data_IF_451196543149
#
_entry.id   IF_451196543149
#
_cell.length_a   1.000
_cell.length_b   1.000
_cell.length_c   1.000
_cell.angle_alpha   90.00
_cell.angle_beta   90.00
_cell.angle_gamma   90.00
#
_symmetry.space_group_name_H-M   'P 1'
#
loop_
_entity.id
_entity.type
_entity.pdbx_description
1 polymer ?
#
# COMPACT_ATOMS: atom_id res chain seq x y z
N UNK A 1 -31.07 17.94 4.53
CA UNK A 1 -29.98 18.04 5.56
C UNK A 1 -28.91 18.83 4.28
N UNK A 2 -28.41 19.74 5.31
CA UNK A 2 -27.26 20.36 4.53
C UNK A 2 -25.86 20.03 5.00
N UNK A 3 -25.28 20.24 3.09
CA UNK A 3 -24.24 19.10 3.13
C UNK A 3 -23.14 19.69 3.78
N UNK A 4 -22.42 19.60 5.30
CA UNK A 4 -21.62 20.09 5.48
C UNK A 4 -20.07 20.40 4.09
N UNK A 5 -19.64 21.58 4.18
CA UNK A 5 -18.71 21.86 3.34
C UNK A 5 -17.21 21.78 4.17
N UNK A 6 -16.86 20.51 4.15
CA UNK A 6 -15.24 20.55 4.52
C UNK A 6 -14.13 21.45 3.92
N UNK A 7 -14.48 22.57 3.94
CA UNK A 7 -13.17 23.41 3.06
C UNK A 7 -12.31 23.71 4.57
N UNK A 8 -11.44 23.31 4.58
CA UNK A 8 -9.79 23.92 4.77
C UNK A 8 -9.78 24.92 4.04
N UNK A 9 -9.37 25.86 4.39
CA UNK A 9 -9.01 27.35 3.41
C UNK A 9 -7.57 26.85 2.59
N UNK A 10 -7.85 27.00 1.73
CA UNK A 10 -6.79 26.38 0.58
C UNK A 10 -5.83 28.09 0.95
N UNK A 11 -4.71 27.63 1.83
CA UNK A 11 -4.01 28.50 2.33
C UNK A 11 -3.05 28.43 0.96
N UNK A 12 -1.92 29.11 0.64
CA UNK A 12 -1.65 29.70 -0.26
C UNK A 12 0.11 28.83 -0.06
N UNK A 13 0.03 27.54 0.02
CA UNK A 13 0.96 27.21 0.99
C UNK A 13 2.45 27.67 0.37
N UNK A 14 2.43 28.28 -0.44
CA UNK A 14 3.86 28.77 -1.27
C UNK A 14 4.24 29.89 -0.68
N UNK A 15 3.55 30.73 0.25
CA UNK A 15 3.64 31.79 0.81
C UNK A 15 3.90 31.65 2.59
N UNK A 16 3.62 30.45 2.99
CA UNK A 16 3.28 29.95 4.16
C UNK A 16 5.04 29.91 4.86
N UNK A 17 5.18 30.36 6.00
CA UNK A 17 6.78 30.23 6.63
C UNK A 17 7.26 28.73 6.77
N UNK A 18 8.24 28.09 6.21
CA UNK A 18 8.68 26.74 6.87
C UNK A 18 8.75 26.04 7.98
N UNK A 19 8.93 27.06 8.76
CA UNK A 19 8.31 26.57 9.90
C UNK A 19 6.31 25.88 10.50
N UNK A 20 5.50 26.65 9.63
CA UNK A 20 4.21 26.24 9.94
C UNK A 20 3.55 24.87 9.22
N UNK A 21 4.65 25.13 7.73
CA UNK A 21 4.32 23.63 6.92
C UNK A 21 5.03 22.85 7.41
N UNK A 22 6.54 22.78 8.35
CA UNK A 22 7.05 21.53 9.30
C UNK A 22 5.72 21.48 10.34
N UNK A 23 5.24 22.03 10.78
CA UNK A 23 4.34 21.81 12.16
C UNK A 23 2.89 20.81 11.73
N UNK A 24 2.59 20.98 10.61
CA UNK A 24 1.87 20.56 10.16
C UNK A 24 2.25 18.94 9.03
N UNK A 25 3.37 18.67 8.66
CA UNK A 25 3.39 17.67 8.53
C UNK A 25 4.31 16.98 9.13
N UNK A 26 5.18 17.26 9.89
CA UNK A 26 5.91 16.45 10.94
C UNK A 26 4.83 15.34 11.83
N UNK A 27 3.90 15.40 12.00
CA UNK A 27 2.88 14.44 12.95
C UNK A 27 2.80 13.12 12.01
N UNK A 28 2.71 13.32 10.90
CA UNK A 28 2.42 12.29 10.06
C UNK A 28 3.71 11.79 8.83
N UNK A 29 4.82 12.67 9.46
CA UNK A 29 6.14 12.29 8.64
C UNK A 29 6.75 11.14 10.10
N UNK A 30 6.47 11.80 11.29
CA UNK A 30 6.85 10.82 12.65
C UNK A 30 5.95 9.50 12.53
N UNK A 31 4.88 9.63 12.65
CA UNK A 31 4.31 8.31 11.80
C UNK A 31 4.47 7.21 11.07
N UNK A 32 4.90 7.86 9.79
CA UNK A 32 5.44 7.42 8.75
C UNK A 32 6.85 6.65 9.19
N UNK A 33 7.80 7.25 9.88
CA UNK A 33 9.18 6.95 10.35
C UNK A 33 8.65 6.01 11.52
N UNK A 34 7.75 5.88 12.33
CA UNK A 34 7.65 4.64 13.22
C UNK A 34 6.97 3.50 12.33
N UNK A 35 6.10 4.24 11.08
CA UNK A 35 5.72 2.19 10.56
C UNK A 35 6.88 1.82 9.78
N UNK A 36 8.45 2.57 9.10
CA UNK A 36 8.97 1.71 8.38
C UNK A 36 10.02 1.59 9.48
N UNK A 37 10.11 1.72 11.00
CA UNK A 37 10.87 1.18 11.69
C UNK A 37 10.24 -0.27 11.99
N UNK A 38 8.83 -0.16 12.32
CA UNK A 38 8.15 -1.56 12.16
C UNK A 38 8.37 -2.45 11.38
N UNK A 39 8.65 -1.41 10.02
CA UNK A 39 8.36 -2.34 8.99
C UNK A 39 10.35 -3.10 8.87
N UNK A 40 11.07 -2.52 9.14
CA UNK A 40 12.43 -3.13 9.46
C UNK A 40 12.54 -4.02 10.56
N UNK A 41 11.91 -4.26 12.02
CA UNK A 41 11.54 -5.02 12.74
C UNK A 41 10.97 -6.43 12.12
N UNK A 42 9.92 -6.31 11.08
CA UNK A 42 9.27 -7.49 10.92
C UNK A 42 10.37 -7.95 9.91
N UNK A 43 10.82 -7.16 8.60
CA UNK A 43 12.03 -7.52 7.82
C UNK A 43 13.27 -7.89 8.81
N UNK A 44 13.64 -8.12 9.69
CA UNK A 44 14.83 -8.47 10.30
C UNK A 44 14.20 -9.79 11.31
N UNK A 45 13.08 -10.17 11.65
CA UNK A 45 12.68 -11.63 11.83
C UNK A 45 12.94 -12.39 10.26
N UNK A 46 12.77 -12.38 8.90
CA UNK A 46 13.30 -12.77 8.20
C UNK A 46 14.73 -13.10 7.33
N UNK A 47 15.50 -12.79 8.38
CA UNK A 47 16.79 -12.59 8.45
C UNK A 47 17.61 -14.10 7.97
N UNK A 48 16.86 -15.21 8.31
CA UNK A 48 17.24 -16.33 8.20
C UNK A 48 16.83 -17.22 6.57
N UNK A 49 15.58 -16.42 5.89
CA UNK A 49 15.44 -16.29 4.64
C UNK A 49 16.14 -15.41 3.54
N UNK A 50 16.67 -14.30 4.24
CA UNK A 50 17.70 -13.53 3.57
C UNK A 50 19.21 -14.21 3.45
N UNK A 51 19.56 -14.84 4.41
CA UNK A 51 20.63 -15.09 4.85
C UNK A 51 20.79 -16.73 3.71
N UNK A 52 19.48 -17.34 3.27
CA UNK A 52 19.33 -18.44 2.49
C UNK A 52 19.92 -17.96 0.95
N UNK A 53 18.68 -16.77 0.67
CA UNK A 53 19.39 -16.42 -0.69
C UNK A 53 19.19 -14.40 -0.62
N UNK A 54 20.15 -13.70 -0.61
CA UNK A 54 20.15 -12.19 -0.27
C UNK A 54 19.82 -11.64 -1.66
N UNK A 55 19.86 -12.19 -2.24
CA UNK A 55 19.19 -11.60 -3.79
C UNK A 55 17.17 -11.47 -3.68
N UNK A 56 16.44 -11.71 -2.44
CA UNK A 56 15.38 -11.60 -2.39
C UNK A 56 15.58 -10.30 -1.94
N UNK A 57 16.45 -9.69 -1.43
CA UNK A 57 16.07 -8.38 -0.84
C UNK A 57 16.02 -7.00 -2.02
N UNK A 58 16.46 -7.56 -3.49
CA UNK A 58 16.27 -6.71 -4.61
C UNK A 58 15.13 -6.88 -4.72
N UNK A 59 14.22 -7.50 -4.71
CA UNK A 59 12.69 -6.87 -4.80
C UNK A 59 11.97 -6.71 -3.82
N UNK A 60 12.34 -5.79 -2.06
CA UNK A 60 11.74 -5.26 -1.77
C UNK A 60 11.17 -4.02 -1.98
N UNK A 61 11.77 -3.15 -2.45
CA UNK A 61 11.51 -1.86 -2.99
C UNK A 61 10.57 -2.10 -4.43
N UNK A 62 10.50 -3.33 -4.85
CA UNK A 62 9.77 -2.98 -6.13
C UNK A 62 8.13 -3.59 -5.33
N UNK A 63 8.30 -4.61 -4.84
CA UNK A 63 7.67 -4.89 -4.05
C UNK A 63 6.36 -4.31 -3.38
N UNK A 64 6.99 -3.27 -2.81
CA UNK A 64 6.82 -2.46 -1.17
C UNK A 64 5.81 -1.11 -2.35
N UNK A 65 6.30 -0.25 -3.29
CA UNK A 65 6.34 0.39 -3.97
C UNK A 65 4.75 -0.01 -5.29
N UNK A 66 5.22 -0.28 -5.50
CA UNK A 66 4.18 -1.21 -6.48
C UNK A 66 2.60 -1.18 -5.62
N UNK A 67 2.59 -1.88 -4.75
CA UNK A 67 1.19 -2.39 -3.84
C UNK A 67 0.93 -1.10 -3.63
N UNK A 68 1.29 -0.09 -2.64
CA UNK A 68 1.41 1.35 -2.46
C UNK A 68 0.73 2.25 -3.27
N UNK A 69 1.56 1.79 -4.99
CA UNK A 69 1.08 2.72 -6.17
C UNK A 69 -0.45 2.89 -6.74
N UNK A 70 -1.05 0.96 -6.62
CA UNK A 70 -2.03 0.63 -6.71
C UNK A 70 -3.17 1.13 -5.37
N UNK A 71 -2.57 0.88 -4.29
CA UNK A 71 -3.81 1.92 -2.85
C UNK A 71 -3.78 2.69 -3.37
N UNK A 72 -2.62 3.44 -3.26
CA UNK A 72 -2.77 4.93 -3.47
C UNK A 72 -4.10 5.35 -4.97
N UNK A 73 -4.05 4.94 -6.23
CA UNK A 73 -4.52 5.39 -6.73
C UNK A 73 -6.51 4.43 -6.95
N UNK A 74 -6.32 3.65 -5.96
CA UNK A 74 -7.53 3.20 -5.77
C UNK A 74 -8.10 4.22 -4.67
N UNK A 75 -7.88 4.64 -3.38
CA UNK A 75 -8.22 5.20 -2.54
C UNK A 75 -8.48 6.95 -3.04
N UNK A 76 -7.24 7.35 -3.84
CA UNK A 76 -8.13 8.91 -4.07
C UNK A 76 -8.66 8.57 -4.84
N UNK A 77 -9.36 7.57 -5.81
CA UNK A 77 -10.46 7.02 -6.54
C UNK A 77 -11.74 7.41 -5.46
N UNK A 78 -11.76 6.54 -4.89
CA UNK A 78 -12.95 6.28 -3.33
C UNK A 78 -13.05 7.15 -2.93
N UNK A 79 -12.12 7.91 -2.26
CA UNK A 79 -12.07 9.15 -1.05
C UNK A 79 -12.90 10.23 -2.25
N UNK A 80 -13.04 10.18 -3.48
CA UNK A 80 -13.43 10.91 -4.17
C UNK A 80 -15.10 10.15 -4.32
N UNK A 81 -15.01 9.25 -4.92
CA UNK A 81 -16.80 8.25 -4.59
C UNK A 81 -17.35 8.85 -3.72
N UNK A 82 -16.89 8.55 -2.59
CA UNK A 82 -17.25 8.59 -1.13
C UNK A 82 -18.05 10.09 -0.68
N UNK A 83 -17.36 11.22 -1.55
CA UNK A 83 -17.71 12.77 -1.65
C UNK A 83 -19.00 13.10 -2.74
N UNK A 84 -18.54 11.69 -3.39
CA UNK A 84 -20.01 12.67 -4.43
C UNK A 84 -21.74 11.53 -4.41
N UNK A 85 -20.97 10.33 -3.69
CA UNK A 85 -22.52 8.90 -3.45
C UNK A 85 -22.40 8.53 -2.23
N UNK A 86 -21.32 8.31 -1.98
CA UNK A 86 -21.36 7.42 -0.04
C UNK A 86 -22.64 6.54 0.15
N UNK A 87 -22.08 5.62 -0.88
CA UNK A 87 -23.07 4.71 -1.19
C UNK A 87 -22.90 3.60 -1.88
N UNK A 88 -23.16 2.44 -1.54
CA UNK A 88 -22.57 1.07 -2.14
C UNK A 88 -21.18 0.73 -1.96
N UNK A 89 -20.93 0.41 -0.98
CA UNK A 89 -19.25 0.32 -0.41
C UNK A 89 -19.05 -1.22 -1.06
N UNK A 90 -19.68 -2.50 -0.78
CA UNK A 90 -19.98 -3.64 -1.01
C UNK A 90 -19.26 -3.98 -2.09
N UNK A 91 -20.81 -3.57 -3.15
CA UNK A 91 -20.32 -3.55 -5.03
C UNK A 91 -19.07 -2.89 -5.32
N UNK A 92 -18.65 -1.24 -4.71
CA UNK A 92 -17.48 -1.12 -5.16
C UNK A 92 -15.95 -1.62 -4.99
N UNK A 93 -16.10 -2.37 -3.40
CA UNK A 93 -15.24 -3.25 -3.22
C UNK A 93 -15.05 -4.49 -3.84
N UNK A 94 -15.95 -5.23 -4.22
CA UNK A 94 -16.14 -6.44 -4.96
C UNK A 94 -15.52 -6.06 -6.56
N UNK A 95 -15.31 -4.55 -7.32
CA UNK A 95 -15.20 -4.55 -8.52
C UNK A 95 -13.77 -4.31 -8.25
N UNK A 96 -13.18 -3.78 -7.08
CA UNK A 96 -11.84 -3.00 -6.86
C UNK A 96 -11.00 -4.27 -6.49
N UNK A 97 -11.24 -5.31 -5.64
CA UNK A 97 -11.04 -6.83 -5.67
C UNK A 97 -10.49 -7.05 -7.22
N UNK A 98 -11.35 -7.21 -7.98
CA UNK A 98 -11.01 -8.09 -9.31
C UNK A 98 -10.51 -7.18 -10.33
N UNK A 99 -10.15 -6.35 -9.94
CA UNK A 99 -9.37 -4.67 -10.89
C UNK A 99 -7.76 -5.26 -10.01
N UNK A 100 -8.11 -5.42 -8.77
CA UNK A 100 -6.37 -6.18 -8.06
C UNK A 100 -5.88 -7.26 -8.48
N UNK A 101 -7.03 -8.37 -8.55
CA UNK A 101 -7.32 -9.58 -9.31
C UNK A 101 -6.33 -9.62 -10.52
N UNK A 102 -6.93 -8.72 -11.50
CA UNK A 102 -6.31 -8.66 -12.76
C UNK A 102 -4.85 -8.02 -12.98
N UNK A 103 -4.69 -6.69 -12.44
CA UNK A 103 -3.66 -6.50 -11.95
C UNK A 103 -2.17 -7.25 -11.24
N UNK A 104 -2.55 -7.68 -10.31
CA UNK A 104 -1.31 -8.94 -9.45
C UNK A 104 -1.44 -9.99 -10.33
N UNK A 105 -2.19 -10.27 -11.34
CA UNK A 105 -1.99 -11.43 -12.49
C UNK A 105 -1.01 -10.74 -13.43
N UNK A 106 -0.75 -9.90 -13.99
CA UNK A 106 -0.39 -8.88 -14.92
C UNK A 106 0.72 -8.50 -14.21
N UNK A 107 1.16 -8.07 -13.45
CA UNK A 107 2.37 -7.68 -12.70
C UNK A 107 3.20 -8.72 -11.85
N UNK A 108 2.52 -10.10 -11.55
CA UNK A 108 3.00 -10.86 -11.27
C UNK A 108 3.61 -12.03 -11.90
N UNK A 109 3.16 -12.14 -13.45
CA UNK A 109 3.49 -12.45 -14.14
C UNK A 109 4.99 -12.19 -14.54
N UNK A 110 4.95 -10.29 -15.02
CA UNK A 110 5.52 -9.55 -15.84
C UNK A 110 7.15 -9.56 -14.49
N UNK A 111 6.73 -9.50 -13.82
CA UNK A 111 7.80 -9.20 -11.83
C UNK A 111 8.39 -10.84 -11.97
N UNK A 112 7.60 -11.46 -11.69
CA UNK A 112 8.24 -12.89 -11.88
C UNK A 112 9.05 -13.56 -12.95
N UNK A 113 8.56 -13.78 -14.21
CA UNK A 113 9.57 -13.58 -15.45
C UNK A 113 10.88 -13.38 -15.24
N UNK A 114 10.40 -11.65 -15.04
CA UNK A 114 11.78 -10.51 -15.16
C UNK A 114 13.23 -11.60 -14.03
N UNK A 115 12.39 -11.67 -12.69
CA UNK A 115 13.11 -12.37 -11.95
C UNK A 115 14.03 -13.93 -12.32
N UNK A 116 13.14 -14.53 -12.88
CA UNK A 116 13.39 -16.12 -13.19
C UNK A 116 14.51 -15.86 -14.00
N UNK A 117 14.23 -14.53 -14.96
CA UNK A 117 15.48 -14.72 -16.42
C UNK A 117 16.94 -13.94 -15.62
N UNK A 118 16.33 -13.07 -14.96
CA UNK A 118 17.77 -11.88 -14.76
C UNK A 118 18.86 -12.44 -13.86
N UNK A 119 17.78 -13.67 -12.43
CA UNK A 119 18.85 -14.49 -11.14
C UNK A 119 18.39 -15.36 -11.77
N UNK A 120 18.59 -15.92 -12.91
CA UNK A 120 18.58 -17.67 -13.31
C UNK A 120 18.07 -18.35 -12.75
N UNK A 121 16.76 -17.88 -11.51
CA UNK A 121 16.29 -18.62 -10.46
C UNK A 121 14.93 -18.81 -10.37
N UNK A 122 14.69 -19.88 -10.44
CA UNK A 122 13.04 -20.32 -10.84
C UNK A 122 12.47 -20.16 -9.29
N UNK A 123 12.70 -20.36 -8.30
CA UNK A 123 12.63 -20.52 -7.18
C UNK A 123 11.98 -18.57 -6.68
N UNK A 124 13.20 -17.76 -7.41
CA UNK A 124 13.06 -16.33 -6.57
C UNK A 124 12.09 -16.10 -7.98
N UNK A 125 11.82 -16.43 -8.67
CA UNK A 125 10.64 -15.75 -9.78
C UNK A 125 9.31 -16.13 -9.27
N UNK A 126 8.99 -17.62 -9.32
CA UNK A 126 7.81 -18.01 -8.37
C UNK A 126 7.76 -16.93 -7.33
N UNK A 127 8.39 -16.92 -6.61
CA UNK A 127 8.53 -15.84 -5.40
C UNK A 127 8.10 -14.52 -5.25
N UNK A 128 8.76 -13.77 -6.08
CA UNK A 128 8.28 -12.58 -6.29
C UNK A 128 6.89 -12.60 -6.95
N UNK A 129 6.69 -13.58 -8.16
CA UNK A 129 5.71 -13.36 -8.51
C UNK A 129 4.19 -13.44 -8.10
N UNK A 130 3.98 -14.57 -7.23
CA UNK A 130 3.49 -15.01 -6.28
C UNK A 130 3.24 -13.64 -5.08
N UNK A 131 4.23 -13.70 -4.54
CA UNK A 131 4.27 -11.74 -3.78
C UNK A 131 3.62 -11.13 -4.37
N UNK A 132 3.82 -10.94 -5.74
CA UNK A 132 3.12 -9.57 -6.48
C UNK A 132 1.84 -9.90 -6.78
N UNK A 133 1.28 -10.85 -7.22
CA UNK A 133 0.30 -11.12 -7.41
C UNK A 133 -0.77 -11.10 -6.12
N UNK A 134 -0.38 -11.49 -4.83
CA UNK A 134 -1.39 -11.62 -3.97
C UNK A 134 -1.17 -10.23 -3.24
N UNK A 135 -0.11 -9.42 -3.21
CA UNK A 135 -0.06 -8.30 -2.47
C UNK A 135 -0.65 -7.14 -3.71
N UNK A 136 -1.10 -7.07 -5.04
CA UNK A 136 -1.94 -6.74 -5.83
C UNK A 136 -3.34 -6.81 -5.55
N UNK A 137 -3.47 -8.04 -5.62
CA UNK A 137 -4.56 -8.41 -5.31
C UNK A 137 -5.42 -7.62 -4.13
N UNK A 138 -4.64 -7.77 -2.95
CA UNK A 138 -5.15 -6.95 -1.59
C UNK A 138 -5.28 -5.71 -1.60
N UNK A 139 -4.31 -4.82 -2.17
CA UNK A 139 -4.18 -3.95 -2.06
C UNK A 139 -5.41 -2.61 -2.49
N UNK A 140 -6.05 -3.06 -3.20
CA UNK A 140 -7.41 -2.27 -3.73
C UNK A 140 -7.99 -2.48 -2.01
N UNK A 141 -8.52 -3.87 -1.90
CA UNK A 141 -9.17 -3.43 -0.58
C UNK A 141 -8.69 -3.02 0.84
N UNK A 142 -7.72 -3.07 0.69
CA UNK A 142 -7.00 -2.36 2.13
C UNK A 142 -6.94 -0.76 1.91
N UNK A 143 -6.96 -0.14 0.69
CA UNK A 143 -6.92 0.86 0.18
C UNK A 143 -8.60 1.64 0.26
N UNK A 144 -9.74 0.84 -0.01
CA UNK A 144 -10.92 1.06 0.37
C UNK A 144 -11.71 1.02 1.65
N UNK A 145 -10.95 0.39 2.64
CA UNK A 145 -11.60 -0.38 3.90
C UNK A 145 -11.38 1.11 4.53
N UNK A 146 -10.01 1.86 4.83
CA UNK A 146 -9.43 2.51 5.49
C UNK A 146 -10.42 3.77 5.45
N UNK A 147 -10.56 4.51 4.31
CA UNK A 147 -11.37 5.51 4.10
C UNK A 147 -13.05 5.18 4.43
N UNK A 148 -13.44 4.15 4.33
CA UNK A 148 -14.70 3.93 4.80
C UNK A 148 -15.22 3.90 5.89
N UNK A 149 -14.15 3.39 6.90
CA UNK A 149 -13.84 3.40 7.96
C UNK A 149 -14.21 4.39 8.46
N UNK A 150 -13.29 5.67 8.47
CA UNK A 150 -13.19 7.10 8.62
C UNK A 150 -14.34 8.05 8.14
N UNK A 151 -14.95 7.90 7.12
CA UNK A 151 -16.28 8.24 6.45
C UNK A 151 -17.33 7.45 7.17
N UNK A 152 -17.21 6.73 7.88
CA UNK A 152 -18.25 6.17 8.78
C UNK A 152 -18.52 6.90 10.61
N UNK A 153 -17.08 6.78 10.43
CA UNK A 153 -16.71 7.80 11.95
C UNK A 153 -17.28 9.33 11.98
N UNK A 154 -17.80 9.43 10.70
CA UNK A 154 -17.53 11.03 10.37
C UNK A 154 -16.48 12.37 10.41
N UNK A 155 -15.04 11.38 10.15
CA UNK A 155 -14.22 12.13 9.67
C UNK A 155 -13.84 11.86 8.49
N UNK A 156 -13.08 13.70 7.87
CA UNK A 156 -12.76 13.17 6.52
C UNK A 156 -11.70 12.38 5.94
N UNK A 157 -11.92 11.76 5.32
CA UNK A 157 -11.20 10.49 4.78
C UNK A 157 -9.99 10.92 3.99
N UNK A 158 -9.65 12.36 3.36
CA UNK A 158 -8.72 13.09 2.84
C UNK A 158 -7.80 13.62 3.73
N UNK A 159 -7.75 13.82 5.12
CA UNK A 159 -6.86 14.12 5.86
C UNK A 159 -5.71 13.23 6.53
N UNK A 160 -6.04 12.01 6.20
CA UNK A 160 -5.57 10.43 7.29
C UNK A 160 -5.48 9.03 6.78
N UNK A 161 -6.52 9.17 5.82
CA UNK A 161 -6.16 7.35 5.27
C UNK A 161 -4.78 7.30 4.75
N UNK A 162 -4.36 8.19 3.89
CA UNK A 162 -3.00 8.06 3.10
C UNK A 162 -2.05 7.11 4.16
N UNK A 163 -1.39 8.06 4.75
CA UNK A 163 -0.53 7.89 5.64
C UNK A 163 -0.91 6.46 6.50
N UNK A 164 -1.95 6.39 6.81
CA UNK A 164 -2.47 5.16 7.69
C UNK A 164 -2.54 3.72 6.48
N UNK A 165 -2.60 3.95 5.77
CA UNK A 165 -3.19 3.31 4.13
C UNK A 165 -1.46 2.58 4.01
N UNK A 166 -0.15 3.52 3.74
CA UNK A 166 0.20 3.18 3.04
C UNK A 166 1.54 2.18 4.25
N UNK A 167 1.87 2.94 5.85
CA UNK A 167 2.20 2.08 6.60
C UNK A 167 1.56 0.70 6.72
N UNK A 168 0.14 0.43 6.54
CA UNK A 168 -0.14 -0.79 6.83
C UNK A 168 -0.09 -1.70 5.32
N UNK A 169 -0.09 -1.16 4.39
CA UNK A 169 0.20 -1.69 3.08
C UNK A 169 1.50 -2.28 2.82
N UNK A 170 2.63 -1.30 3.31
CA UNK A 170 4.08 -1.75 3.43
C UNK A 170 4.26 -2.86 4.40
N UNK A 171 3.78 -2.68 5.54
CA UNK A 171 3.78 -4.62 6.33
C UNK A 171 3.06 -5.39 6.35
N UNK A 172 1.89 -5.41 5.38
CA UNK A 172 1.27 -6.51 4.42
C UNK A 172 2.00 -6.81 3.90
N UNK A 173 2.61 -6.01 2.50
CA UNK A 173 3.40 -6.67 1.50
C UNK A 173 4.73 -7.35 1.78
N UNK A 174 5.46 -6.76 2.91
CA UNK A 174 6.80 -7.35 3.47
C UNK A 174 6.28 -8.70 4.04
N UNK A 175 4.96 -8.94 4.92
CA UNK A 175 4.77 -10.30 5.26
C UNK A 175 3.73 -11.18 4.33
N UNK A 176 3.48 -10.62 3.74
CA UNK A 176 2.99 -11.71 2.28
C UNK A 176 4.09 -12.13 1.59
N UNK A 177 5.10 -11.16 1.44
CA UNK A 177 6.68 -11.65 0.53
C UNK A 177 7.07 -12.53 1.05
N UNK A 178 7.72 -12.07 2.40
CA UNK A 178 8.34 -13.68 3.30
C UNK A 178 7.99 -14.66 3.69
N UNK A 179 6.21 -14.49 3.55
CA UNK A 179 5.57 -15.93 3.92
C UNK A 179 5.98 -16.66 2.74
N UNK A 180 5.73 -16.12 1.63
CA UNK A 180 5.73 -16.49 0.12
C UNK A 180 7.08 -17.22 0.16
N UNK A 181 8.18 -16.48 0.18
CA UNK A 181 9.42 -16.87 0.55
C UNK A 181 9.86 -17.66 1.29
N UNK A 182 9.07 -17.89 2.52
CA UNK A 182 9.44 -18.91 3.42
C UNK A 182 8.45 -20.34 2.51
N UNK A 183 7.86 -20.57 1.97
CA UNK A 183 6.93 -21.51 1.75
C UNK A 183 7.52 -21.88 0.13
N UNK A 184 8.20 -21.26 -0.38
CA UNK A 184 9.26 -22.02 -1.65
C UNK A 184 10.67 -22.16 -1.54
N UNK A 185 11.32 -21.21 -0.94
CA UNK A 185 12.91 -22.00 -0.55
C UNK A 185 13.03 -22.67 1.12
N UNK A 186 11.97 -23.12 1.60
CA UNK A 186 12.66 -23.92 2.67
C UNK A 186 11.43 -25.00 2.69
#
# INVERSE_FOLDING_TARGET
MPKRKFQTPVTDDAKEPVGHLLEHRLPWLVLGLIGGMIASIVVSKYEQILAADLRLAFFIPLIVYLSDAVGTQTETIFVRHLKQTGKGFFPYLLKETFLGLSLGAIFGLISGLFAMYWLASPAIGLTVGLAMFVNLSLAPALATIIPELLYKEHTDPALGAGPLATIIQDLISLLIYFLIASLIIF
#
